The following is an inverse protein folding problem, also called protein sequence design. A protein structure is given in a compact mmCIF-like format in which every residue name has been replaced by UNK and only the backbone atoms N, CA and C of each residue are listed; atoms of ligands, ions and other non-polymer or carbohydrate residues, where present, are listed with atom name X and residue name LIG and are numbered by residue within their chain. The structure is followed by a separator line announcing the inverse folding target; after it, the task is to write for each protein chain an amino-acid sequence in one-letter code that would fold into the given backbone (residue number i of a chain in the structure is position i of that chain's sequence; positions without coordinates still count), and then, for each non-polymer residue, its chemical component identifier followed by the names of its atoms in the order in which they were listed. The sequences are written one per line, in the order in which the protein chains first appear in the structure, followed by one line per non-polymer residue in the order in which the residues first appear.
data_IF_877872393390
#
_entry.id   IF_877872393390
#
_cell.length_a   1.000
_cell.length_b   1.000
_cell.length_c   1.000
_cell.angle_alpha   90.00
_cell.angle_beta   90.00
_cell.angle_gamma   90.00
#
_symmetry.space_group_name_H-M   'P 1'
#
loop_
_entity.id
_entity.type
_entity.pdbx_description
1 polymer ?
#
# COMPACT_ATOMS: atom_id res chain seq x y z
N UNK A 1 5.49 8.38 -6.68
CA UNK A 1 5.47 9.61 -7.37
C UNK A 1 4.89 9.91 -8.62
N UNK A 2 3.42 9.65 -8.61
CA UNK A 2 2.16 9.28 -9.61
C UNK A 2 1.41 10.92 -9.44
N UNK A 3 0.55 11.27 -10.04
CA UNK A 3 -0.25 12.14 -10.27
C UNK A 3 -1.90 11.40 -9.91
N UNK A 4 -1.72 10.00 -10.07
CA UNK A 4 -2.79 8.98 -10.16
C UNK A 4 -4.01 9.58 -9.07
N UNK A 5 -2.93 9.63 -7.69
CA UNK A 5 -4.24 10.69 -6.62
C UNK A 5 -4.77 11.87 -6.75
N UNK A 6 -4.68 12.67 -7.93
CA UNK A 6 -5.39 13.73 -8.40
C UNK A 6 -3.97 15.03 -7.99
N UNK A 7 -4.29 15.87 -8.36
CA UNK A 7 -3.44 17.15 -8.99
C UNK A 7 -3.39 17.55 -7.78
N UNK A 8 -3.99 17.44 -6.28
CA UNK A 8 -3.59 18.69 -5.33
C UNK A 8 -2.66 17.19 -4.52
N UNK A 9 -2.88 15.95 -4.52
CA UNK A 9 -1.67 15.34 -4.26
C UNK A 9 -0.45 15.52 -4.80
N UNK A 10 -0.81 15.27 -6.38
CA UNK A 10 0.25 16.00 -6.59
C UNK A 10 1.59 17.05 -6.54
N UNK A 11 0.85 17.98 -6.25
CA UNK A 11 1.52 18.95 -6.17
C UNK A 11 1.74 19.13 -4.71
N UNK A 12 1.57 18.76 -3.66
CA UNK A 12 2.00 18.48 -2.49
C UNK A 12 2.79 17.36 -2.53
N UNK A 13 3.18 16.64 -3.27
CA UNK A 13 4.66 16.19 -3.19
C UNK A 13 5.57 16.75 -3.86
N UNK A 14 5.41 17.33 -5.37
CA UNK A 14 6.12 18.35 -5.96
C UNK A 14 6.76 19.24 -5.33
N UNK A 15 5.88 20.30 -4.82
CA UNK A 15 6.09 21.90 -4.21
C UNK A 15 7.30 21.87 -3.83
N UNK A 16 7.70 20.85 -2.15
CA UNK A 16 8.94 21.00 -1.26
C UNK A 16 10.33 20.58 -2.22
N UNK A 17 9.98 19.49 -2.97
CA UNK A 17 11.03 18.68 -4.16
C UNK A 17 11.60 20.37 -5.12
N UNK A 18 10.60 21.06 -5.78
CA UNK A 18 11.03 22.12 -6.32
C UNK A 18 11.78 23.58 -5.75
N UNK A 19 10.45 23.81 -4.64
CA UNK A 19 11.44 24.72 -3.51
C UNK A 19 12.80 24.37 -3.14
N UNK A 20 13.22 23.85 -3.04
CA UNK A 20 14.72 22.98 -2.99
C UNK A 20 15.45 22.82 -4.30
N UNK A 21 15.19 22.86 -5.41
CA UNK A 21 15.83 23.07 -6.09
C UNK A 21 15.88 24.59 -6.54
N UNK A 22 15.29 25.40 -6.43
CA UNK A 22 15.18 26.21 -6.74
C UNK A 22 16.00 27.21 -5.77
N UNK A 23 16.39 26.72 -4.33
CA UNK A 23 17.05 27.03 -3.31
C UNK A 23 18.73 26.77 -3.42
N UNK A 24 19.03 26.25 -4.46
CA UNK A 24 20.30 25.58 -5.20
C UNK A 24 20.30 24.01 -4.60
N UNK A 25 19.51 23.35 -3.83
CA UNK A 25 19.91 22.18 -2.94
C UNK A 25 19.88 20.68 -3.73
N UNK A 26 20.81 19.99 -3.73
CA UNK A 26 20.94 18.94 -4.64
C UNK A 26 19.71 18.08 -3.45
N UNK A 27 19.39 17.73 -4.67
CA UNK A 27 18.01 16.59 -4.53
C UNK A 27 18.22 15.33 -4.71
N UNK A 28 18.02 14.26 -3.84
CA UNK A 28 18.36 12.62 -4.32
C UNK A 28 16.63 12.10 -4.50
N UNK A 29 16.27 11.84 -4.78
CA UNK A 29 14.97 10.98 -5.07
C UNK A 29 15.30 9.28 -4.46
N UNK A 30 15.41 8.98 -3.34
CA UNK A 30 14.75 7.61 -2.65
C UNK A 30 14.14 6.56 -3.40
N UNK A 31 14.40 5.27 -3.80
CA UNK A 31 13.60 4.28 -4.42
C UNK A 31 12.33 4.97 -3.91
N UNK A 32 11.17 4.69 -4.96
CA UNK A 32 10.05 5.39 -5.03
C UNK A 32 9.15 4.44 -6.35
N UNK A 33 8.02 4.61 -6.70
CA UNK A 33 7.20 4.33 -8.08
C UNK A 33 7.19 5.70 -8.64
N UNK A 34 7.49 5.81 -9.46
CA UNK A 34 7.13 6.48 -10.76
C UNK A 34 5.79 6.51 -12.00
N UNK A 35 5.03 7.36 -11.81
CA UNK A 35 3.73 7.20 -12.90
C UNK A 35 2.60 6.60 -12.21
N UNK A 36 1.88 5.93 -12.95
CA UNK A 36 1.74 6.91 -14.37
C UNK A 36 1.88 8.34 -13.98
N UNK A 37 1.92 8.89 -15.00
CA UNK A 37 1.24 10.71 -14.92
C UNK A 37 0.38 11.12 -16.11
N UNK A 38 -0.82 10.68 -16.32
CA UNK A 38 -1.97 11.02 -17.03
C UNK A 38 -2.44 12.27 -17.35
N UNK A 39 -1.20 13.47 -16.72
CA UNK A 39 -1.80 14.80 -17.31
C UNK A 39 -0.44 15.51 -18.15
N UNK A 40 -0.34 16.26 -19.18
CA UNK A 40 0.74 16.62 -19.69
C UNK A 40 1.66 17.60 -19.08
N UNK A 41 1.25 18.33 -17.97
CA UNK A 41 1.63 18.88 -17.12
C UNK A 41 2.28 18.10 -16.19
N UNK A 42 1.45 17.11 -15.22
CA UNK A 42 2.05 16.27 -14.45
C UNK A 42 3.11 15.88 -15.17
N UNK A 43 3.44 15.06 -16.58
CA UNK A 43 4.47 14.72 -17.01
C UNK A 43 5.67 15.35 -17.29
N UNK A 44 5.45 16.95 -17.29
CA UNK A 44 6.25 17.67 -17.79
C UNK A 44 7.02 18.01 -16.41
N UNK A 45 6.49 18.15 -15.64
CA UNK A 45 6.68 18.63 -13.69
C UNK A 45 7.63 17.59 -13.50
N UNK A 46 7.21 16.67 -13.59
CA UNK A 46 8.13 14.93 -13.38
C UNK A 46 9.26 14.86 -13.64
N UNK A 47 9.03 15.11 -15.28
CA UNK A 47 10.45 15.06 -16.11
C UNK A 47 11.75 16.20 -15.73
N UNK A 48 11.05 17.52 -15.49
CA UNK A 48 12.12 18.47 -15.14
C UNK A 48 12.90 18.13 -13.79
N UNK A 49 11.49 17.69 -12.53
CA UNK A 49 12.22 17.54 -11.53
C UNK A 49 13.18 16.47 -11.42
N UNK A 50 13.04 15.51 -11.87
CA UNK A 50 13.58 14.21 -12.09
C UNK A 50 14.85 14.79 -12.79
N UNK A 51 14.74 14.99 -14.00
CA UNK A 51 16.36 15.54 -14.66
C UNK A 51 17.10 16.54 -13.46
N UNK A 52 16.47 17.63 -12.79
CA UNK A 52 17.26 18.41 -12.18
C UNK A 52 17.79 17.64 -11.06
N UNK A 53 17.27 16.17 -10.44
CA UNK A 53 17.62 16.02 -9.57
C UNK A 53 19.62 15.18 -9.72
N UNK A 54 20.20 15.25 -8.14
CA UNK A 54 21.16 14.86 -8.58
C UNK A 54 21.45 13.12 -8.58
N UNK A 55 20.22 12.26 -8.47
CA UNK A 55 20.05 10.79 -8.61
C UNK A 55 19.22 10.82 -8.01
N UNK A 56 18.37 9.74 -8.71
CA UNK A 56 16.62 9.24 -8.96
C UNK A 56 16.87 7.93 -8.60
N UNK A 57 15.59 6.82 -8.00
CA UNK A 57 15.82 6.18 -7.65
C UNK A 57 14.50 5.27 -8.28
N UNK A 58 14.68 4.32 -8.95
CA UNK A 58 13.48 3.04 -8.87
C UNK A 58 13.16 2.52 -8.04
N UNK A 59 12.17 1.85 -7.32
CA UNK A 59 12.18 0.73 -6.27
C UNK A 59 11.89 -0.68 -7.22
N UNK A 60 11.03 -0.51 -8.31
CA UNK A 60 11.01 -1.44 -9.02
C UNK A 60 11.13 -1.39 -10.69
N UNK A 61 11.73 -2.82 -11.26
CA UNK A 61 11.50 -2.83 -12.67
C UNK A 61 10.23 -1.79 -13.58
N UNK A 62 9.28 -1.68 -13.06
CA UNK A 62 8.37 -0.38 -14.09
C UNK A 62 8.38 0.41 -13.88
N UNK A 63 8.83 1.10 -13.06
CA UNK A 63 9.18 2.19 -12.41
C UNK A 63 10.48 2.38 -12.77
N UNK A 64 11.60 1.69 -12.87
CA UNK A 64 12.63 1.77 -13.65
C UNK A 64 12.46 2.12 -15.22
N UNK A 65 11.83 1.48 -15.85
CA UNK A 65 11.04 1.57 -17.22
C UNK A 65 10.56 2.47 -17.50
N UNK A 66 9.39 3.42 -16.53
CA UNK A 66 9.03 4.42 -16.81
C UNK A 66 9.84 5.62 -16.70
N UNK A 67 10.47 5.41 -15.73
CA UNK A 67 11.58 6.66 -15.58
C UNK A 67 12.29 6.77 -16.84
N UNK A 68 12.87 5.96 -17.79
CA UNK A 68 13.45 5.85 -18.92
C UNK A 68 12.42 6.09 -20.31
N UNK A 69 11.11 5.98 -19.60
CA UNK A 69 10.64 6.71 -20.82
C UNK A 69 10.12 8.00 -20.72
N UNK A 70 9.93 8.42 -19.49
CA UNK A 70 9.50 9.91 -19.30
C UNK A 70 10.82 11.21 -19.68
N UNK A 71 12.24 10.37 -19.59
CA UNK A 71 13.26 11.01 -19.80
C UNK A 71 14.11 11.09 -21.44
N UNK A 72 13.56 9.75 -21.96
CA UNK A 72 14.43 9.53 -23.28
C UNK A 72 15.90 9.76 -23.21
N UNK A 73 15.99 10.96 -23.77
CA UNK A 73 17.61 10.78 -24.32
C UNK A 73 17.87 11.60 -23.07
N UNK A 74 17.61 12.25 -21.53
CA UNK A 74 18.02 12.70 -20.76
C UNK A 74 18.56 11.29 -19.86
N UNK A 75 18.13 10.55 -20.03
CA UNK A 75 18.05 9.26 -18.68
C UNK A 75 19.41 8.69 -18.88
N UNK A 76 19.85 8.50 -17.78
CA UNK A 76 21.94 8.71 -17.44
C UNK A 76 21.69 7.78 -16.17
N UNK A 77 22.02 6.30 -16.72
CA UNK A 77 21.95 5.34 -15.68
C UNK A 77 22.82 5.39 -14.46
N UNK A 78 24.35 6.48 -14.76
CA UNK A 78 24.47 7.02 -13.57
C UNK A 78 24.23 7.86 -12.36
N UNK A 79 23.14 7.89 -12.54
CA UNK A 79 21.91 8.94 -11.87
C UNK A 79 20.36 8.64 -11.52
N UNK A 80 20.31 7.63 -12.83
CA UNK A 80 18.82 7.36 -12.79
C UNK A 80 19.22 5.58 -12.42
N UNK A 81 18.46 5.01 -11.44
CA UNK A 81 19.29 3.61 -11.00
C UNK A 81 18.21 3.05 -10.44
N UNK A 82 17.89 1.47 -10.61
CA UNK A 82 17.03 0.70 -9.97
C UNK A 82 17.54 0.34 -8.44
N UNK A 83 16.28 0.22 -7.53
CA UNK A 83 16.92 -0.16 -6.34
C UNK A 83 15.87 -0.85 -5.53
N UNK A 84 15.55 -1.04 -4.40
CA UNK A 84 14.58 -1.79 -3.69
C UNK A 84 13.96 -0.87 -2.78
N UNK A 85 12.59 -1.41 -2.53
CA UNK A 85 11.86 -0.40 -1.44
C UNK A 85 12.54 -0.45 -0.45
N UNK A 86 13.10 1.40 0.19
CA UNK A 86 13.30 1.54 1.51
C UNK A 86 12.86 0.58 2.76
N UNK A 87 11.27 -0.16 2.76
CA UNK A 87 11.21 -0.89 3.88
C UNK A 87 12.00 -2.10 3.79
N UNK A 88 12.43 -2.41 2.95
CA UNK A 88 13.26 -3.89 2.85
C UNK A 88 14.54 -3.62 4.03
N UNK A 89 15.08 -2.35 4.01
CA UNK A 89 16.55 -2.22 4.73
C UNK A 89 15.73 -1.86 6.39
N UNK A 90 14.53 -2.06 6.79
CA UNK A 90 14.27 -1.72 8.26
C UNK A 90 14.77 -3.18 9.02
N UNK A 91 15.29 -2.92 9.83
CA UNK A 91 15.42 -4.39 11.15
C UNK A 91 14.08 -4.43 11.92
N UNK A 92 13.89 -6.04 11.63
CA UNK A 92 12.82 -6.74 12.20
C UNK A 92 13.24 -5.91 13.35
N UNK A 93 12.16 -5.67 14.22
CA UNK A 93 12.00 -5.27 15.61
C UNK A 93 10.65 -6.04 16.12
N UNK A 94 11.09 -6.95 17.25
CA UNK A 94 9.64 -7.74 17.88
C UNK A 94 9.51 -6.58 18.88
N UNK A 95 8.15 -6.39 19.05
CA UNK A 95 7.16 -5.68 19.84
C UNK A 95 7.38 -5.56 20.97
N UNK A 96 7.77 -4.39 22.25
CA UNK A 96 8.17 -4.60 23.21
C UNK A 96 6.51 -5.45 24.03
N UNK A 97 5.25 -5.24 23.77
CA UNK A 97 4.34 -5.82 24.25
C UNK A 97 3.55 -6.16 23.13
N UNK A 98 2.38 -6.78 23.33
CA UNK A 98 1.45 -7.47 22.46
C UNK A 98 0.01 -7.42 23.21
N UNK A 99 -0.87 -6.92 21.95
CA UNK A 99 -2.16 -6.55 23.01
C UNK A 99 -2.50 -7.95 23.02
N UNK A 100 -3.41 -8.17 24.05
CA UNK A 100 -3.52 -9.93 24.86
C UNK A 100 -3.69 -10.61 23.39
N UNK A 101 -4.57 -9.92 23.00
CA UNK A 101 -5.42 -11.04 21.89
C UNK A 101 -4.97 -10.96 20.75
N UNK A 102 -3.57 -10.32 20.45
CA UNK A 102 -2.30 -10.53 19.34
C UNK A 102 -1.92 -12.06 19.68
N UNK A 103 -1.03 -11.95 21.15
CA UNK A 103 -0.93 -12.46 22.07
C UNK A 103 -1.00 -13.68 22.02
N UNK A 104 -2.41 -14.10 22.41
CA UNK A 104 -3.38 -15.15 22.26
C UNK A 104 -3.38 -16.11 20.76
N UNK A 105 -3.38 -15.10 19.53
CA UNK A 105 -3.69 -15.57 18.44
C UNK A 105 -2.26 -16.17 18.05
N UNK A 106 -1.32 -15.62 18.33
CA UNK A 106 0.30 -15.95 18.30
C UNK A 106 0.64 -17.16 19.42
N UNK A 107 -0.14 -17.80 20.34
CA UNK A 107 0.78 -18.45 21.49
C UNK A 107 0.91 -19.73 20.74
N UNK A 108 -0.53 -20.29 20.21
CA UNK A 108 -0.58 -21.63 19.11
C UNK A 108 -0.15 -21.85 17.83
N UNK A 109 0.75 -20.80 17.26
CA UNK A 109 1.09 -20.78 15.73
C UNK A 109 2.14 -21.88 15.41
N UNK A 110 2.50 -22.79 16.25
CA UNK A 110 3.19 -24.13 16.33
C UNK A 110 2.40 -25.14 15.93
N UNK A 111 1.42 -25.15 16.05
CA UNK A 111 -0.39 -25.73 16.45
C UNK A 111 -1.03 -26.04 15.03
N UNK A 112 -1.50 -24.47 15.77
CA UNK A 112 -2.47 -24.30 14.50
C UNK A 112 -1.92 -22.77 13.33
N UNK A 113 -2.22 -23.20 12.16
CA UNK A 113 -1.87 -22.32 11.16
C UNK A 113 -2.01 -20.76 11.13
N UNK A 114 -1.32 -19.53 11.47
CA UNK A 114 -1.59 -18.43 11.81
C UNK A 114 -1.40 -17.98 10.36
N UNK A 115 -2.44 -16.79 9.52
CA UNK A 115 -2.61 -16.46 8.21
C UNK A 115 -2.55 -15.11 8.55
N UNK A 116 -1.32 -14.21 8.10
CA UNK A 116 -1.81 -13.00 8.06
C UNK A 116 -2.69 -12.34 7.20
N UNK A 117 -3.76 -11.59 7.16
CA UNK A 117 -4.53 -10.92 6.12
C UNK A 117 -4.27 -9.55 6.34
N UNK A 118 -4.19 -8.88 4.76
CA UNK A 118 -4.75 -7.26 5.26
C UNK A 118 -5.53 -6.98 3.91
N UNK A 119 -6.43 -6.38 4.41
CA UNK A 119 -7.56 -5.52 3.51
C UNK A 119 -7.59 -4.29 2.99
N UNK A 120 -7.28 -3.70 1.79
CA UNK A 120 -7.01 -2.61 1.91
C UNK A 120 -8.34 -1.76 2.01
N UNK A 121 -8.24 -0.99 2.79
CA UNK A 121 -9.50 0.60 2.67
C UNK A 121 -9.14 0.77 1.76
N UNK A 122 -8.58 1.86 1.06
CA UNK A 122 -8.71 2.38 -0.51
C UNK A 122 -8.94 1.70 -1.33
N UNK A 123 -9.52 -0.10 -1.80
CA UNK A 123 -9.82 -1.01 -2.59
C UNK A 123 -11.55 -1.28 -1.67
N UNK A 124 -11.44 -1.78 -0.52
CA UNK A 124 -12.65 -1.91 -0.02
C UNK A 124 -13.52 -0.55 0.01
N UNK A 125 -13.76 0.70 0.20
CA UNK A 125 -14.48 1.65 1.11
C UNK A 125 -14.74 2.38 -0.57
N UNK A 126 -14.22 2.13 -1.32
CA UNK A 126 -14.72 3.05 -2.20
C UNK A 126 -14.67 2.02 -3.92
N UNK A 127 -15.52 0.54 -3.98
CA UNK A 127 -15.42 -0.33 -4.62
C UNK A 127 -15.18 0.32 -5.63
N UNK A 128 -16.33 1.08 -6.11
CA UNK A 128 -15.98 1.44 -7.73
C UNK A 128 -15.39 2.38 -8.37
N UNK A 129 -14.63 3.25 -7.59
CA UNK A 129 -13.39 3.82 -8.07
C UNK A 129 -12.36 2.40 -8.43
N UNK A 130 -11.90 2.04 -7.49
CA UNK A 130 -10.57 1.11 -7.07
C UNK A 130 -10.83 0.79 -8.36
N UNK A 131 -12.07 -0.04 -8.94
CA UNK A 131 -12.27 -0.91 -9.94
C UNK A 131 -11.85 -0.02 -10.81
N UNK A 132 -12.19 0.61 -11.03
CA UNK A 132 -11.58 1.86 -12.51
C UNK A 132 -10.48 1.96 -12.38
N UNK A 133 -9.75 2.30 -11.54
CA UNK A 133 -8.68 3.13 -11.37
C UNK A 133 -7.10 2.19 -11.22
N UNK A 134 -7.61 0.67 -10.72
CA UNK A 134 -6.54 -0.35 -10.57
C UNK A 134 -7.35 -1.54 -11.24
N UNK A 135 -8.09 -1.33 -12.70
CA UNK A 135 -8.59 -1.96 -13.67
C UNK A 135 -9.15 -3.64 -13.15
N UNK A 136 -9.90 -3.72 -11.65
CA UNK A 136 -10.39 -4.84 -10.86
C UNK A 136 -11.53 -5.60 -12.05
N UNK A 137 -11.94 -6.57 -11.93
CA UNK A 137 -12.50 -7.26 -12.79
C UNK A 137 -13.72 -7.88 -11.64
N UNK A 138 -13.03 -7.78 -9.90
CA UNK A 138 -14.51 -8.53 -9.16
C UNK A 138 -14.35 -7.40 -8.41
N UNK A 139 -15.79 -7.72 -7.69
CA UNK A 139 -15.71 -7.19 -6.49
C UNK A 139 -15.16 -7.38 -5.20
N UNK A 140 -13.96 -6.78 -4.82
CA UNK A 140 -13.09 -6.56 -3.82
C UNK A 140 -14.08 -7.16 -2.20
N UNK A 141 -14.64 -6.66 -2.08
CA UNK A 141 -15.48 -6.84 -0.49
C UNK A 141 -15.88 -8.49 -0.73
N UNK A 142 -16.53 -8.86 -2.05
CA UNK A 142 -16.99 -10.29 -2.12
C UNK A 142 -16.51 -10.98 -2.13
N UNK A 143 -14.99 -11.21 -2.39
CA UNK A 143 -13.81 -11.93 -3.04
C UNK A 143 -13.41 -11.72 -1.72
N UNK A 144 -12.97 -10.86 -0.67
CA UNK A 144 -12.23 -11.12 0.78
C UNK A 144 -13.44 -11.94 1.64
N UNK A 145 -14.18 -11.43 1.65
CA UNK A 145 -15.75 -12.02 2.07
C UNK A 145 -15.24 -13.45 2.12
N UNK A 146 -15.62 -14.52 0.94
CA UNK A 146 -15.49 -15.98 0.32
C UNK A 146 -14.51 -16.40 0.96
N UNK A 147 -13.07 -15.17 0.76
CA UNK A 147 -11.96 -16.24 1.09
C UNK A 147 -11.71 -16.04 3.11
N UNK A 148 -12.31 -14.88 3.82
CA UNK A 148 -12.41 -15.26 4.83
C UNK A 148 -13.66 -16.84 5.61
N UNK A 149 -14.69 -16.94 4.54
CA UNK A 149 -15.13 -18.42 4.69
C UNK A 149 -15.12 -19.38 4.15
N UNK A 150 -13.63 -18.98 3.36
CA UNK A 150 -13.19 -20.58 3.07
C UNK A 150 -12.52 -21.19 3.76
N UNK A 151 -11.52 -19.58 4.36
CA UNK A 151 -10.65 -20.43 5.50
C UNK A 151 -11.25 -20.85 6.96
N UNK A 152 -12.28 -20.26 7.02
CA UNK A 152 -13.11 -20.99 8.38
C UNK A 152 -13.53 -21.95 7.89
N UNK A 153 -14.42 -22.28 6.88
CA UNK A 153 -15.02 -23.51 6.84
C UNK A 153 -13.68 -24.77 5.96
N UNK A 154 -12.66 -24.66 5.66
CA UNK A 154 -11.88 -25.60 4.88
C UNK A 154 -10.36 -25.49 5.83
N UNK A 155 -10.54 -24.64 6.75
CA UNK A 155 -9.29 -25.09 7.22
C UNK A 155 -9.43 -24.92 9.13
N UNK A 156 -8.32 -25.05 10.35
CA UNK A 156 -8.34 -24.69 11.36
C UNK A 156 -7.33 -23.38 11.61
N UNK A 157 -7.23 -22.44 10.82
CA UNK A 157 -6.13 -21.75 10.77
C UNK A 157 -7.19 -20.31 11.28
N UNK A 158 -5.96 -19.59 12.55
CA UNK A 158 -6.38 -18.83 12.92
C UNK A 158 -6.04 -17.36 11.67
N UNK A 159 -6.59 -15.88 11.75
CA UNK A 159 -6.60 -15.13 10.99
C UNK A 159 -6.17 -13.86 11.57
N UNK A 160 -5.49 -13.44 11.37
CA UNK A 160 -4.95 -12.12 11.49
C UNK A 160 -5.18 -10.93 10.88
N UNK A 161 -6.09 -10.18 11.34
CA UNK A 161 -6.29 -9.24 9.99
C UNK A 161 -5.04 -7.71 10.96
N UNK A 162 -4.31 -7.45 9.60
CA UNK A 162 -3.63 -6.48 9.96
C UNK A 162 -3.34 -5.45 9.30
N UNK A 163 -3.98 -4.25 9.42
CA UNK A 163 -4.01 -3.40 8.86
C UNK A 163 -2.72 -2.54 8.70
N UNK A 164 -2.61 -2.11 7.02
CA UNK A 164 -1.11 -0.97 6.83
C UNK A 164 -1.42 0.17 6.75
N UNK A 165 -2.52 0.59 6.57
CA UNK A 165 -2.79 2.12 6.70
C UNK A 165 -3.86 2.43 7.84
N UNK A 166 -3.03 3.45 8.56
CA UNK A 166 -3.56 3.94 9.73
C UNK A 166 -4.20 5.36 9.61
N UNK A 167 -5.43 4.90 8.84
CA UNK A 167 -5.81 6.84 8.63
C UNK A 167 -7.08 6.65 9.77
N UNK A 168 -7.43 7.90 9.74
CA UNK A 168 -8.78 8.18 10.94
C UNK A 168 -9.81 7.79 10.60
N UNK A 169 -10.74 7.19 11.63
CA UNK A 169 -12.15 6.34 11.71
C UNK A 169 -13.02 7.14 10.43
N UNK A 170 -13.70 6.47 9.50
CA UNK A 170 -14.13 6.89 8.53
C UNK A 170 -13.19 7.10 7.18
N UNK A 171 -11.96 7.63 7.16
CA UNK A 171 -11.96 7.80 6.12
C UNK A 171 -11.38 6.54 5.20
N UNK A 172 -11.61 6.89 3.46
CA UNK A 172 -11.78 5.69 3.22
C UNK A 172 -10.34 4.89 2.65
N UNK A 173 -9.28 5.60 2.92
CA UNK A 173 -8.12 4.86 2.81
C UNK A 173 -8.15 3.88 4.50
N UNK A 174 -8.77 3.93 5.53
CA UNK A 174 -8.51 3.24 6.32
C UNK A 174 -8.99 1.62 6.48
N UNK A 175 -7.86 0.66 6.45
CA UNK A 175 -7.61 -0.50 6.23
C UNK A 175 -8.15 -0.98 7.60
N UNK A 176 -8.47 -0.24 8.36
CA UNK A 176 -8.95 -1.35 9.93
C UNK A 176 -10.27 -1.02 10.10
N UNK A 177 -10.81 -0.01 9.17
CA UNK A 177 -12.25 0.08 9.19
C UNK A 177 -12.88 -1.47 7.85
N UNK A 178 -11.99 -0.68 7.01
CA UNK A 178 -12.35 -1.97 5.90
C UNK A 178 -12.28 -3.77 6.55
N UNK A 179 -10.83 -3.99 7.43
CA UNK A 179 -11.09 -5.61 8.17
C UNK A 179 -12.46 -5.41 8.97
N UNK A 180 -12.98 -4.42 9.72
CA UNK A 180 -13.89 -4.73 10.91
C UNK A 180 -15.35 -4.47 10.02
N UNK A 181 -15.28 -4.09 9.00
CA UNK A 181 -16.80 -4.14 8.52
C UNK A 181 -16.86 -5.28 7.22
N UNK A 182 -15.55 -6.08 6.87
CA UNK A 182 -15.25 -7.02 6.32
C UNK A 182 -15.92 -8.40 7.37
N UNK A 183 -15.52 -8.52 8.36
CA UNK A 183 -15.74 -9.47 9.82
C UNK A 183 -17.37 -9.22 10.11
N UNK A 184 -17.61 -8.11 10.03
CA UNK A 184 -18.82 -7.84 10.33
C UNK A 184 -20.29 -8.27 9.13
N UNK A 185 -19.55 -8.40 7.72
CA UNK A 185 -20.56 -8.54 7.49
C UNK A 185 -20.59 -10.22 6.89
N UNK A 186 -19.85 -10.62 7.77
CA UNK A 186 -20.20 -12.43 7.52
C UNK A 186 -21.61 -13.04 7.82
N UNK A 187 -21.81 -13.63 7.20
CA UNK A 187 -22.70 -14.34 7.75
C UNK A 187 -23.24 -14.96 9.21
N UNK A 188 -23.98 -14.79 9.60
CA UNK A 188 -24.40 -15.22 11.41
C UNK A 188 -24.01 -16.54 11.86
N UNK A 189 -24.19 -17.54 10.98
CA UNK A 189 -23.48 -18.40 11.01
C UNK A 189 -21.75 -18.93 11.20
N UNK A 190 -21.31 -18.05 10.91
CA UNK A 190 -19.65 -17.69 11.19
C UNK A 190 -19.04 -16.55 12.62
N UNK A 191 -20.20 -16.30 13.00
CA UNK A 191 -20.39 -15.48 13.96
C UNK A 191 -19.58 -15.77 15.66
N UNK A 192 -19.46 -17.04 15.74
CA UNK A 192 -18.91 -18.16 16.74
C UNK A 192 -17.29 -17.78 15.81
N UNK A 193 -16.96 -18.44 14.86
CA UNK A 193 -16.02 -19.13 14.31
C UNK A 193 -14.67 -17.35 14.31
N UNK A 194 -15.82 -16.50 13.51
CA UNK A 194 -15.16 -15.32 14.17
C UNK A 194 -14.40 -15.15 14.92
N UNK A 195 -15.04 -14.73 16.12
CA UNK A 195 -14.91 -14.09 17.52
C UNK A 195 -13.64 -15.25 17.98
N UNK A 196 -13.85 -16.49 17.54
CA UNK A 196 -12.48 -17.06 18.06
C UNK A 196 -11.35 -17.46 17.13
N UNK A 197 -11.30 -16.98 15.74
CA UNK A 197 -10.49 -17.46 14.78
C UNK A 197 -10.12 -15.92 14.07
N UNK A 198 -10.61 -15.11 14.39
CA UNK A 198 -10.15 -14.17 13.79
C UNK A 198 -10.17 -12.55 14.67
N UNK A 199 -8.59 -12.30 14.60
CA UNK A 199 -7.98 -11.56 15.46
C UNK A 199 -7.97 -10.36 14.30
N UNK A 200 -8.19 -8.59 14.83
CA UNK A 200 -7.80 -7.41 14.13
C UNK A 200 -6.99 -6.65 15.05
N UNK A 201 -5.90 -6.39 14.42
CA UNK A 201 -4.84 -5.52 14.67
C UNK A 201 -5.34 -4.21 14.85
N UNK A 202 -5.49 -3.50 16.16
CA UNK A 202 -6.09 -1.88 16.21
C UNK A 202 -4.73 -1.27 16.26
#
# INVERSE_FOLDING_TARGET
FTDLYGAARFRHIVAPKQIALTMGRRLVLLPQTYGPFTSSLSRHTARRLIDASALAYARDPDSYNRLQDLLGDRFDPSRHRLGVDLAFGIPMRKPISLAPEVAAAMADRDQVPLIGLNVSGLVANRPDQAARRFGLNCGYRSLMRRLLMRLLDETSARVLMVPHVHAPRGHYESDLDAAVTLVESLPGQYASAARERITILK
#
